data_IF_262690634124
#
_entry.id   IF_262690634124
#
_cell.length_a   1.000
_cell.length_b   1.000
_cell.length_c   1.000
_cell.angle_alpha   90.00
_cell.angle_beta   90.00
_cell.angle_gamma   90.00
#
_symmetry.space_group_name_H-M   'P 1'
#
loop_
_entity.id
_entity.type
_entity.pdbx_description
1 polymer ?
#
# COMPACT_ATOMS: atom_id res chain seq x y z
N UNK A 1 -6.49 14.55 -31.63
CA UNK A 1 -6.09 14.22 -30.20
C UNK A 1 -5.13 15.22 -29.71
N UNK A 2 -5.49 16.33 -28.76
CA UNK A 2 -4.12 17.28 -28.03
C UNK A 2 -3.40 16.28 -27.65
N UNK A 3 -1.92 16.97 -27.76
CA UNK A 3 -0.96 16.29 -26.83
C UNK A 3 -0.84 16.31 -25.11
N UNK A 4 -1.68 17.29 -25.00
CA UNK A 4 -2.18 16.82 -23.27
C UNK A 4 -2.69 15.61 -23.20
N UNK A 5 -4.03 14.77 -23.50
CA UNK A 5 -4.52 14.20 -23.48
C UNK A 5 -3.60 12.64 -23.91
N UNK A 6 -3.02 12.42 -24.27
CA UNK A 6 -2.27 11.80 -25.02
C UNK A 6 -0.73 11.41 -24.25
N UNK A 7 -0.61 12.31 -23.54
CA UNK A 7 0.45 12.54 -21.97
C UNK A 7 -0.07 11.45 -20.78
N UNK A 8 -1.70 12.40 -20.74
CA UNK A 8 -2.11 11.95 -19.60
C UNK A 8 -2.65 10.19 -19.86
N UNK A 9 -2.89 9.65 -21.53
CA UNK A 9 -3.34 8.52 -21.21
C UNK A 9 -1.93 7.55 -21.10
N UNK A 10 -0.86 8.43 -21.27
CA UNK A 10 0.42 7.46 -21.54
C UNK A 10 0.63 7.09 -20.03
N UNK A 11 0.47 8.23 -18.89
CA UNK A 11 0.54 8.13 -17.46
C UNK A 11 0.18 7.27 -16.86
N UNK A 12 -1.36 6.85 -17.54
CA UNK A 12 -1.77 6.47 -16.75
C UNK A 12 -1.68 4.49 -17.38
N UNK A 13 -1.45 4.49 -18.62
CA UNK A 13 -0.91 2.73 -19.34
C UNK A 13 0.03 2.38 -18.74
N UNK A 14 1.06 2.85 -18.48
CA UNK A 14 2.59 2.09 -17.89
C UNK A 14 2.23 2.10 -16.37
N UNK A 15 1.57 2.82 -16.03
CA UNK A 15 1.15 2.25 -13.75
C UNK A 15 0.75 1.11 -13.75
N UNK A 16 -0.65 0.68 -14.87
CA UNK A 16 -1.82 -0.09 -15.34
C UNK A 16 -0.86 -1.45 -16.02
N UNK A 17 -0.20 -1.12 -16.67
CA UNK A 17 0.01 -2.61 -17.63
C UNK A 17 1.47 -2.48 -17.43
N UNK A 18 2.30 -1.93 -17.19
CA UNK A 18 3.67 -2.01 -16.74
C UNK A 18 3.95 -3.17 -15.66
N UNK A 19 3.12 -3.34 -15.02
CA UNK A 19 3.60 -4.18 -13.51
C UNK A 19 3.01 -5.63 -14.13
N UNK A 20 1.96 -5.80 -14.99
CA UNK A 20 1.88 -7.42 -15.76
C UNK A 20 2.54 -7.79 -16.58
N UNK A 21 3.08 -6.52 -17.16
CA UNK A 21 4.45 -6.69 -18.41
C UNK A 21 5.47 -7.33 -17.80
N UNK A 22 5.69 -6.80 -16.60
CA UNK A 22 7.07 -7.34 -15.76
C UNK A 22 6.81 -8.50 -14.91
N UNK A 23 5.50 -9.00 -14.56
CA UNK A 23 5.20 -10.54 -14.13
C UNK A 23 5.26 -11.32 -15.33
N UNK A 24 4.79 -10.80 -16.40
CA UNK A 24 4.94 -11.73 -17.34
C UNK A 24 6.06 -12.02 -17.80
N UNK A 25 6.84 -11.25 -17.90
CA UNK A 25 8.28 -11.64 -18.43
C UNK A 25 9.31 -12.39 -17.13
N UNK A 26 8.87 -12.24 -15.88
CA UNK A 26 9.64 -12.93 -14.97
C UNK A 26 8.85 -14.09 -14.72
N UNK A 27 8.07 -14.61 -15.42
CA UNK A 27 7.17 -15.87 -15.58
C UNK A 27 8.12 -16.55 -16.42
N UNK A 28 8.68 -16.10 -17.68
CA UNK A 28 9.28 -16.41 -18.39
C UNK A 28 10.65 -16.71 -18.10
N UNK A 29 10.72 -16.13 -17.24
CA UNK A 29 12.80 -16.35 -17.17
C UNK A 29 12.99 -17.09 -15.47
N UNK A 30 12.63 -18.49 -15.80
CA UNK A 30 12.58 -19.20 -14.28
C UNK A 30 14.05 -19.54 -13.87
N UNK A 31 15.15 -19.00 -14.38
CA UNK A 31 16.68 -18.96 -13.92
C UNK A 31 16.61 -17.57 -12.55
N UNK A 32 15.79 -16.60 -12.82
CA UNK A 32 15.81 -15.59 -11.68
C UNK A 32 15.03 -15.74 -10.64
N UNK A 33 14.42 -16.90 -10.48
CA UNK A 33 13.42 -17.36 -9.46
C UNK A 33 14.08 -18.47 -8.79
N UNK A 34 15.20 -18.60 -8.78
CA UNK A 34 16.30 -19.42 -7.86
C UNK A 34 16.90 -18.37 -6.57
N UNK A 35 17.37 -17.28 -7.39
CA UNK A 35 17.77 -15.91 -6.56
C UNK A 35 16.93 -15.62 -5.67
N UNK A 36 14.98 -15.02 -6.58
CA UNK A 36 13.87 -14.63 -5.82
C UNK A 36 13.40 -15.59 -4.19
N UNK A 37 13.88 -16.96 -4.47
CA UNK A 37 13.19 -17.64 -3.59
C UNK A 37 14.02 -17.49 -2.45
N UNK A 38 15.02 -16.90 -1.90
CA UNK A 38 15.58 -16.51 -0.45
C UNK A 38 14.31 -16.00 0.12
N UNK A 39 14.59 -16.42 1.34
CA UNK A 39 13.68 -15.35 2.32
C UNK A 39 14.33 -14.30 2.75
N UNK A 40 15.66 -13.88 2.58
CA UNK A 40 16.58 -13.29 3.18
C UNK A 40 16.00 -11.80 2.04
N UNK A 41 16.38 -12.21 0.98
CA UNK A 41 16.10 -11.14 -0.57
C UNK A 41 14.31 -11.00 0.05
N UNK A 42 13.49 -11.83 0.11
CA UNK A 42 12.25 -11.56 0.30
C UNK A 42 11.90 -10.53 1.40
N UNK A 43 12.38 -10.48 2.22
CA UNK A 43 12.24 -9.44 3.70
C UNK A 43 12.93 -8.32 3.18
N UNK A 44 14.27 -7.92 2.52
CA UNK A 44 15.00 -6.86 2.13
C UNK A 44 13.67 -6.27 1.16
N UNK A 45 13.38 -6.82 0.08
CA UNK A 45 12.29 -6.31 -0.60
C UNK A 45 11.45 -5.35 -0.18
N UNK A 46 10.44 -6.64 0.86
CA UNK A 46 9.41 -6.41 1.87
C UNK A 46 9.42 -4.99 2.44
N UNK A 47 10.20 -5.45 3.21
CA UNK A 47 10.93 -4.00 4.07
C UNK A 47 11.24 -2.94 3.93
N UNK A 48 11.43 -2.86 2.45
CA UNK A 48 11.80 -1.43 2.09
C UNK A 48 10.73 -1.23 1.39
N UNK A 49 9.68 -2.01 0.61
CA UNK A 49 8.03 -1.75 0.47
C UNK A 49 7.36 -0.96 1.78
N UNK A 50 7.53 -1.35 2.45
CA UNK A 50 6.87 -1.29 3.91
C UNK A 50 7.60 0.15 4.10
N UNK A 51 9.28 -0.02 4.47
CA UNK A 51 9.56 1.90 4.50
C UNK A 51 9.11 2.78 3.74
N UNK A 52 8.97 2.95 2.60
CA UNK A 52 8.48 3.52 1.43
C UNK A 52 7.68 3.58 1.61
N UNK A 53 6.22 3.02 1.81
CA UNK A 53 5.04 3.27 2.04
C UNK A 53 4.68 3.99 3.12
N UNK A 54 5.55 3.93 4.71
CA UNK A 54 5.27 4.60 6.16
C UNK A 54 6.07 5.70 5.75
N UNK A 55 7.00 6.37 5.08
CA UNK A 55 7.45 7.38 4.79
C UNK A 55 6.37 8.15 3.87
N UNK A 56 5.85 8.06 2.93
CA UNK A 56 4.46 8.55 2.11
C UNK A 56 3.76 8.82 2.80
N UNK A 57 3.01 7.47 4.20
CA UNK A 57 2.10 7.69 5.17
C UNK A 57 2.31 9.00 5.99
N UNK A 58 3.55 9.19 6.35
CA UNK A 58 3.78 10.19 7.34
C UNK A 58 3.82 11.77 6.61
N UNK A 59 4.33 11.88 5.38
CA UNK A 59 5.04 12.88 4.88
C UNK A 59 2.83 13.69 4.41
N UNK A 60 2.11 12.41 3.80
CA UNK A 60 0.75 12.96 2.92
C UNK A 60 -0.20 13.04 4.27
N UNK A 61 0.68 12.19 5.54
CA UNK A 61 -0.96 12.61 6.84
C UNK A 61 -0.36 14.16 7.45
N UNK A 62 1.15 14.30 7.47
CA UNK A 62 1.32 15.80 7.86
C UNK A 62 0.68 16.38 6.98
N UNK A 63 0.60 16.27 5.56
CA UNK A 63 0.42 17.76 4.44
C UNK A 63 -1.03 17.83 4.77
N UNK A 64 -1.95 16.50 4.63
CA UNK A 64 -3.25 16.45 5.01
C UNK A 64 -4.08 17.41 6.11
N UNK A 65 -3.10 17.04 7.42
CA UNK A 65 -3.72 17.64 8.43
C UNK A 65 -3.40 19.22 9.13
N UNK A 66 -2.47 19.39 8.53
CA UNK A 66 -1.69 20.99 7.80
C UNK A 66 -2.78 21.83 6.84
N UNK A 67 -2.90 21.17 5.80
CA UNK A 67 -4.10 21.69 4.82
C UNK A 67 -5.43 21.42 5.06
N UNK A 68 -5.72 20.66 6.35
CA UNK A 68 -7.31 20.46 6.17
C UNK A 68 -7.35 19.67 5.20
N UNK A 69 -6.85 19.06 3.98
CA UNK A 69 -7.32 18.26 2.69
C UNK A 69 -7.19 16.97 2.93
N UNK A 70 -8.42 16.10 2.81
CA UNK A 70 -8.76 14.62 2.66
C UNK A 70 -8.32 13.69 1.81
N UNK A 71 -8.02 14.38 0.57
CA UNK A 71 -7.25 13.30 -0.21
C UNK A 71 -6.21 13.05 0.50
N UNK A 72 -5.02 13.92 0.81
CA UNK A 72 -3.54 13.55 1.10
C UNK A 72 -3.59 12.44 2.88
N UNK A 73 -4.94 12.64 3.51
CA UNK A 73 -5.29 11.95 4.96
C UNK A 73 -5.72 10.54 4.22
N UNK A 74 -6.68 10.30 3.33
CA UNK A 74 -7.18 9.11 2.98
C UNK A 74 -5.52 8.11 2.18
N UNK A 75 -4.91 9.28 1.35
CA UNK A 75 -3.64 8.61 0.85
C UNK A 75 -2.49 8.19 1.80
N UNK A 76 -2.19 9.03 3.03
CA UNK A 76 -1.40 8.10 4.12
C UNK A 76 -2.39 7.13 4.79
N UNK A 77 -3.70 6.97 4.90
CA UNK A 77 -4.12 5.70 5.75
C UNK A 77 -3.81 4.75 4.97
N UNK A 78 -3.63 4.56 3.45
CA UNK A 78 -3.82 3.71 2.60
C UNK A 78 -2.55 3.47 2.31
N UNK A 79 -1.52 3.87 2.44
CA UNK A 79 0.18 3.95 2.89
C UNK A 79 -0.07 3.30 4.05
N UNK A 80 -0.70 3.66 5.46
CA UNK A 80 -0.17 3.34 6.22
C UNK A 80 -0.78 1.22 6.51
N UNK A 81 -1.65 1.20 5.67
CA UNK A 81 -2.38 0.59 5.57
C UNK A 81 -1.32 -0.94 4.92
N UNK A 82 -0.92 -0.74 3.78
CA UNK A 82 0.44 -1.10 3.13
C UNK A 82 1.57 -1.56 3.78
N UNK A 83 2.46 -0.29 4.41
CA UNK A 83 3.15 -0.73 5.29
C UNK A 83 3.24 -1.34 6.54
N UNK A 84 1.70 -1.80 6.86
CA UNK A 84 1.25 -2.45 8.36
C UNK A 84 1.42 -3.82 7.72
N UNK A 85 0.36 -4.04 6.73
CA UNK A 85 0.51 -5.42 5.99
C UNK A 85 1.70 -6.04 4.92
N UNK A 86 2.77 -5.19 4.91
CA UNK A 86 3.88 -5.98 4.06
C UNK A 86 4.57 -6.01 5.44
N UNK A 87 4.84 -5.64 6.19
CA UNK A 87 5.65 -6.02 7.32
C UNK A 87 5.54 -7.23 8.13
N UNK A 88 3.81 -7.21 8.32
CA UNK A 88 3.13 -8.69 8.81
C UNK A 88 3.47 -10.19 7.70
N UNK A 89 2.92 -9.50 6.43
CA UNK A 89 3.56 -10.51 5.21
C UNK A 89 4.77 -11.39 5.22
N UNK A 90 6.15 -9.76 5.42
CA UNK A 90 7.35 -10.45 5.88
C UNK A 90 7.56 -11.48 6.96
N UNK A 91 7.48 -10.98 7.81
CA UNK A 91 7.14 -11.72 9.74
C UNK A 91 6.48 -12.61 9.57
N UNK A 92 5.14 -13.19 8.37
CA UNK A 92 4.39 -14.30 8.44
C UNK A 92 5.38 -15.26 7.51
N UNK A 93 5.98 -15.36 7.07
CA UNK A 93 7.24 -15.64 5.77
C UNK A 93 7.43 -16.76 5.84
N UNK A 94 7.31 -18.22 5.32
CA UNK A 94 7.95 -19.25 6.23
C UNK A 94 9.28 -19.51 6.23
N UNK A 95 10.06 -19.67 7.47
CA UNK A 95 11.44 -19.75 7.49
C UNK A 95 11.90 -18.35 8.27
N UNK A 96 11.60 -17.24 8.35
CA UNK A 96 11.07 -15.95 8.90
C UNK A 96 11.07 -16.28 10.00
N UNK A 97 12.04 -16.18 11.42
CA UNK A 97 12.21 -16.30 12.58
C UNK A 97 11.60 -17.74 13.26
N UNK A 98 12.06 -18.83 12.08
CA UNK A 98 11.21 -19.91 12.50
C UNK A 98 9.45 -20.04 12.33
N UNK A 99 9.23 -19.05 11.24
CA UNK A 99 7.78 -19.35 11.58
C UNK A 99 7.49 -20.08 10.41
N UNK A 100 6.02 -21.15 11.31
CA UNK A 100 5.37 -21.63 10.27
C UNK A 100 4.75 -21.71 9.03
N UNK A 101 4.16 -22.22 7.61
CA UNK A 101 3.55 -21.48 7.14
C UNK A 101 2.46 -21.24 7.57
N UNK A 102 1.69 -19.94 7.43
CA UNK A 102 0.56 -19.62 7.41
C UNK A 102 -0.39 -19.20 6.54
N UNK A 103 -1.18 -18.74 6.54
CA UNK A 103 -2.66 -18.08 5.63
C UNK A 103 -2.26 -16.51 5.02
N UNK A 104 -1.53 -15.98 6.48
CA UNK A 104 -1.47 -14.54 6.66
C UNK A 104 -0.12 -14.31 5.27
N UNK A 105 0.67 -15.18 5.31
CA UNK A 105 1.34 -14.50 4.14
C UNK A 105 1.01 -14.54 2.71
N UNK A 106 -0.45 -15.10 2.60
CA UNK A 106 -1.35 -14.33 1.25
C UNK A 106 -1.87 -13.68 1.35
N UNK A 107 -2.73 -12.91 2.41
CA UNK A 107 -3.80 -12.29 3.06
C UNK A 107 -3.31 -11.12 2.88
N UNK A 108 -2.16 -10.66 3.61
CA UNK A 108 -1.50 -9.56 3.81
C UNK A 108 -1.39 -8.56 2.43
N UNK A 109 -0.61 -9.26 1.55
CA UNK A 109 -0.65 -8.80 0.33
C UNK A 109 -2.38 -8.15 -0.37
N UNK A 110 -3.12 -9.01 -0.52
CA UNK A 110 -4.33 -8.67 -0.71
C UNK A 110 -5.33 -7.80 -0.48
N UNK A 111 -5.06 -7.48 1.14
CA UNK A 111 -5.65 -7.10 1.93
C UNK A 111 -4.61 -5.24 1.76
N UNK A 112 -3.46 -5.33 1.72
CA UNK A 112 -2.69 -4.07 1.76
C UNK A 112 -3.44 -3.56 0.07
N UNK A 113 -3.73 -4.16 -0.77
CA UNK A 113 -3.74 -3.66 -2.03
C UNK A 113 -5.67 -3.35 -2.13
N UNK A 114 -6.40 -3.89 -1.74
CA UNK A 114 -7.96 -3.88 -1.41
C UNK A 114 -7.67 -2.75 -0.52
N UNK A 115 -7.37 -2.80 0.58
CA UNK A 115 -7.27 -1.16 1.20
C UNK A 115 -6.62 -0.14 0.98
N UNK A 116 -5.77 -0.31 0.06
CA UNK A 116 -4.95 1.26 -0.29
C UNK A 116 -5.63 1.60 -1.77
N UNK A 117 -6.57 0.12 -2.36
CA UNK A 117 -7.69 0.68 -3.28
C UNK A 117 -9.09 1.71 -2.65
N UNK A 118 -9.53 1.48 -1.95
CA UNK A 118 -10.25 1.87 -1.40
C UNK A 118 -10.33 2.88 -0.75
N UNK A 119 -8.40 3.30 -0.03
CA UNK A 119 -8.32 5.06 0.39
C UNK A 119 -8.40 5.68 -0.67
N UNK A 120 -7.60 5.24 -1.70
CA UNK A 120 -7.66 6.33 -2.99
C UNK A 120 -9.23 6.09 -3.46
N UNK A 121 -9.84 5.57 -3.88
CA UNK A 121 -11.92 5.74 -3.97
C UNK A 121 -12.15 7.02 -3.21
N UNK A 122 -11.51 6.81 -1.68
CA UNK A 122 -12.25 8.20 -0.46
C UNK A 122 -11.04 8.96 -1.03
N UNK A 123 -10.01 8.88 -1.05
CA UNK A 123 -8.99 10.08 -1.84
C UNK A 123 -9.69 10.92 -3.33
N UNK A 124 -10.48 10.40 -3.98
CA UNK A 124 -10.92 11.11 -5.41
C UNK A 124 -12.61 11.79 -4.96
N UNK A 125 -12.85 11.55 -3.67
CA UNK A 125 -14.25 12.00 -3.48
C UNK A 125 -14.24 13.74 -3.76
N UNK A 126 -15.11 13.95 -3.83
CA UNK A 126 -15.51 15.48 -3.84
C UNK A 126 -15.20 16.29 -1.86
N UNK A 127 -15.11 17.32 -2.24
CA UNK A 127 -15.08 17.41 -0.74
C UNK A 127 -16.01 18.05 -0.03
N UNK A 128 -17.05 18.15 -0.73
CA UNK A 128 -18.42 18.28 0.58
C UNK A 128 -18.74 17.05 0.88
N UNK A 129 -18.13 15.50 0.49
CA UNK A 129 -18.54 14.37 0.89
C UNK A 129 -18.04 14.16 2.43
N UNK A 130 -19.25 13.27 3.17
CA UNK A 130 -18.99 13.27 4.69
C UNK A 130 -18.00 12.61 5.10
N UNK A 131 -17.13 11.90 4.09
CA UNK A 131 -16.05 10.99 4.45
C UNK A 131 -15.08 12.08 3.91
N UNK A 132 -14.98 13.29 3.12
CA UNK A 132 -14.10 14.08 2.97
C UNK A 132 -13.46 15.18 4.20
N UNK A 133 -15.05 15.05 4.71
CA UNK A 133 -15.28 16.25 5.82
C UNK A 133 -14.64 15.59 7.07
N UNK A 134 -15.27 14.38 7.61
CA UNK A 134 -14.07 13.57 8.77
C UNK A 134 -12.63 13.60 8.35
N UNK A 135 -12.24 13.55 7.06
CA UNK A 135 -11.11 13.44 7.19
C UNK A 135 -10.35 14.93 7.27
N UNK A 136 -10.89 15.99 6.70
CA UNK A 136 -10.79 17.13 7.11
C UNK A 136 -10.43 17.40 8.31
N UNK A 137 -11.58 16.95 8.77
CA UNK A 137 -11.94 17.75 10.59
C UNK A 137 -11.13 16.77 11.75
N UNK A 138 -10.87 15.62 11.12
CA UNK A 138 -10.22 14.73 12.45
C UNK A 138 -9.52 13.76 11.51
N UNK A 139 -8.18 14.59 11.14
CA UNK A 139 -7.21 13.44 10.48
C UNK A 139 -6.55 12.54 11.48
N UNK A 140 -6.44 12.82 12.42
CA UNK A 140 -5.64 11.78 13.71
C UNK A 140 -6.33 10.87 13.78
N UNK A 141 -8.12 10.90 13.98
CA UNK A 141 -9.26 9.45 14.63
C UNK A 141 -8.68 8.54 13.02
N UNK A 142 -8.93 9.13 11.59
CA UNK A 142 -8.83 8.80 10.32
C UNK A 142 -7.47 8.13 10.01
N UNK A 143 -6.57 8.36 11.09
CA UNK A 143 -5.25 7.68 10.59
C UNK A 143 -4.96 6.48 11.97
N UNK A 144 -5.23 6.86 13.39
CA UNK A 144 -4.93 6.36 14.17
C UNK A 144 -5.91 4.90 14.26
N UNK A 145 -7.00 5.47 14.41
CA UNK A 145 -8.09 4.23 14.93
C UNK A 145 -8.21 2.90 13.73
N UNK A 146 -7.96 3.21 12.54
CA UNK A 146 -8.15 1.87 11.53
C UNK A 146 -6.94 1.05 11.95
N UNK A 147 -5.45 2.02 12.49
CA UNK A 147 -4.04 1.79 11.80
C UNK A 147 -4.40 0.79 13.46
N UNK A 148 -4.49 1.20 14.40
CA UNK A 148 -4.79 0.45 15.70
C UNK A 148 -5.77 -0.67 15.68
N UNK A 149 -6.91 -0.67 15.16
CA UNK A 149 -7.48 -1.70 14.67
C UNK A 149 -7.12 -2.67 13.84
N UNK A 150 -6.10 -2.56 12.45
CA UNK A 150 -5.43 -3.31 11.93
C UNK A 150 -4.27 -3.95 12.70
N UNK A 151 -3.57 -2.77 13.73
CA UNK A 151 -2.39 -3.95 14.32
C UNK A 151 -3.13 -4.75 15.26
N UNK A 152 -4.53 -4.37 15.80
CA UNK A 152 -4.92 -5.46 17.13
C UNK A 152 -5.07 -6.23 16.30
N UNK A 153 -5.37 -6.70 15.03
CA UNK A 153 -6.13 -7.64 14.39
C UNK A 153 -4.46 -8.61 13.61
N UNK A 154 -3.37 -7.71 13.62
CA UNK A 154 -2.34 -8.46 13.24
C UNK A 154 -1.80 -9.11 14.75
N UNK A 155 -2.03 -8.99 16.14
CA UNK A 155 -1.57 -8.95 16.90
C UNK A 155 -1.93 -10.16 17.65
N UNK A 156 -3.54 -10.38 17.05
CA UNK A 156 -4.21 -11.57 17.48
C UNK A 156 -3.99 -12.77 16.98
#
# INVERSE_FOLDING_TARGET
MTRTRFRAWFGLLIPLVGPLLVLVALKRAQAVDLVLRSASFHLVVVSAIAACALVVAVVAGRAGARLSHAGPVWLALGCLCVGLLMVAHGLSTPGVLGRPANQWVGRGPYLAITLFGIALVLASRPRNAATSRLAARRPRLVLLAPSAALAAVLAG
#
